data_IF_360893525647
#
_entry.id   IF_360893525647
#
_cell.length_a   1.000
_cell.length_b   1.000
_cell.length_c   1.000
_cell.angle_alpha   90.00
_cell.angle_beta   90.00
_cell.angle_gamma   90.00
#
_symmetry.space_group_name_H-M   'P 1'
#
loop_
_entity.id
_entity.type
_entity.pdbx_description
1 polymer ?
#
# COMPACT_ATOMS: atom_id res chain seq x y z
N UNK A 1 6.99 19.62 29.39
CA UNK A 1 7.47 18.48 28.59
C UNK A 1 6.40 17.61 27.70
N UNK A 2 4.87 17.83 28.27
CA UNK A 2 3.91 17.46 27.39
C UNK A 2 3.53 17.75 26.09
N UNK A 3 4.16 18.72 25.75
CA UNK A 3 4.28 18.92 24.36
C UNK A 3 5.11 18.96 23.14
N UNK A 4 6.66 18.25 24.40
CA UNK A 4 7.88 18.51 23.19
C UNK A 4 8.15 16.80 23.69
N UNK A 5 7.56 15.74 24.03
CA UNK A 5 8.18 14.65 24.49
C UNK A 5 6.22 13.37 23.59
N UNK A 6 5.73 14.23 23.09
CA UNK A 6 4.82 13.22 22.77
C UNK A 6 5.39 12.77 21.50
N UNK A 7 4.92 11.01 21.35
CA UNK A 7 5.49 10.07 20.65
C UNK A 7 5.05 10.29 19.12
N UNK A 8 3.41 11.12 19.20
CA UNK A 8 3.45 11.38 17.71
C UNK A 8 4.10 12.66 17.08
N UNK A 9 4.95 13.60 17.68
CA UNK A 9 5.74 14.66 17.32
C UNK A 9 6.96 13.96 17.21
N UNK A 10 7.63 12.98 17.94
CA UNK A 10 8.38 12.19 17.67
C UNK A 10 9.02 11.54 17.06
N UNK A 11 7.59 11.27 15.96
CA UNK A 11 8.18 10.11 14.28
C UNK A 11 9.40 10.33 13.81
N UNK A 12 9.75 11.45 13.74
CA UNK A 12 10.87 11.58 12.60
C UNK A 12 12.41 12.20 13.51
N UNK A 13 13.41 11.53 12.94
CA UNK A 13 14.45 11.89 14.49
C UNK A 13 15.32 13.07 13.49
N UNK A 14 15.97 13.58 14.30
CA UNK A 14 16.52 15.04 13.96
C UNK A 14 18.42 14.17 13.58
N UNK A 15 18.32 13.73 14.31
CA UNK A 15 20.19 12.41 14.00
C UNK A 15 19.98 12.56 12.09
N UNK A 16 18.88 11.72 12.12
CA UNK A 16 19.00 11.25 10.45
C UNK A 16 18.39 11.71 9.74
N UNK A 17 16.92 12.65 10.12
CA UNK A 17 16.20 12.89 9.06
C UNK A 17 15.21 12.06 8.72
N UNK A 18 15.11 10.61 8.98
CA UNK A 18 14.33 9.72 8.52
C UNK A 18 13.02 9.45 9.96
N UNK A 19 11.87 8.60 9.61
CA UNK A 19 10.69 8.27 10.24
C UNK A 19 11.88 6.81 11.31
N UNK A 20 11.70 6.98 12.53
CA UNK A 20 12.27 6.12 13.88
C UNK A 20 11.32 5.33 13.79
N UNK A 21 9.84 5.88 14.12
CA UNK A 21 8.50 4.68 14.07
C UNK A 21 8.14 3.95 12.40
N UNK A 22 7.54 2.87 12.16
CA UNK A 22 7.14 2.64 10.96
C UNK A 22 6.35 0.88 11.11
N UNK A 23 5.96 0.34 10.21
CA UNK A 23 5.04 -0.95 10.39
C UNK A 23 6.15 -2.02 10.05
N UNK A 24 6.09 -2.90 11.13
CA UNK A 24 6.92 -3.99 11.49
C UNK A 24 6.42 -5.34 11.89
N UNK A 25 7.16 -6.50 11.59
CA UNK A 25 6.84 -7.65 11.34
C UNK A 25 5.48 -8.32 10.70
N UNK A 26 4.15 -8.82 11.77
CA UNK A 26 3.15 -8.97 10.78
C UNK A 26 2.35 -7.90 9.84
N UNK A 27 2.02 -6.94 10.56
CA UNK A 27 1.66 -5.86 9.97
C UNK A 27 2.30 -5.54 8.16
N UNK A 28 3.56 -5.70 8.09
CA UNK A 28 4.51 -5.24 7.03
C UNK A 28 3.99 -6.44 6.42
N UNK A 29 4.04 -8.00 7.04
CA UNK A 29 4.20 -9.10 5.67
C UNK A 29 2.75 -9.05 5.27
N UNK A 30 1.54 -9.00 6.48
CA UNK A 30 0.74 -8.79 6.14
C UNK A 30 0.08 -7.61 4.51
N UNK A 31 0.14 -6.37 4.74
CA UNK A 31 0.44 -5.52 3.78
C UNK A 31 0.81 -6.32 2.44
N UNK A 32 2.08 -6.58 2.70
CA UNK A 32 2.81 -7.01 1.40
C UNK A 32 2.17 -8.37 0.87
N UNK A 33 1.72 -8.67 1.42
CA UNK A 33 0.60 -10.28 0.79
C UNK A 33 -0.54 -9.92 0.64
N UNK A 34 -1.83 -8.69 0.82
CA UNK A 34 -2.65 -8.09 0.60
C UNK A 34 -2.16 -7.27 -0.78
N UNK A 35 -1.40 -6.44 -1.21
CA UNK A 35 -1.28 -6.02 -2.21
C UNK A 35 -0.92 -6.41 -3.05
N UNK A 36 -0.70 -7.43 -3.39
CA UNK A 36 0.10 -8.38 -4.62
C UNK A 36 -1.58 -8.59 -5.56
N UNK A 37 -1.22 -8.73 -7.02
CA UNK A 37 -2.27 -8.37 -7.92
C UNK A 37 -2.93 -9.63 -7.91
N UNK A 38 -2.58 -10.51 -7.46
CA UNK A 38 -3.57 -11.91 -7.36
C UNK A 38 -4.67 -12.00 -6.11
N UNK A 39 -4.45 -11.13 -5.52
CA UNK A 39 -5.08 -11.10 -3.95
C UNK A 39 -6.45 -10.40 -4.18
N UNK A 40 -7.79 -11.54 -4.55
CA UNK A 40 -8.99 -10.64 -4.49
C UNK A 40 -9.76 -10.92 -3.18
N UNK A 41 -10.71 -9.53 -2.66
CA UNK A 41 -11.49 -9.95 -1.63
C UNK A 41 -12.92 -9.81 -1.71
N UNK A 42 -13.74 -10.77 -1.20
CA UNK A 42 -14.94 -10.65 -1.27
C UNK A 42 -15.75 -9.63 -0.47
N UNK A 43 -16.98 -9.56 -1.13
CA UNK A 43 -17.90 -8.29 -0.62
C UNK A 43 -17.84 -8.41 1.01
N UNK A 44 -18.05 -9.86 1.72
CA UNK A 44 -18.15 -9.54 3.05
C UNK A 44 -17.12 -9.21 3.77
N UNK A 45 -16.08 -10.01 3.29
CA UNK A 45 -14.41 -9.17 4.12
C UNK A 45 -14.37 -7.81 4.14
N UNK A 46 -14.56 -7.40 2.27
CA UNK A 46 -14.43 -6.07 2.68
C UNK A 46 -15.12 -4.68 3.39
N UNK A 47 -16.63 -5.60 3.83
CA UNK A 47 -17.11 -4.49 4.58
C UNK A 47 -17.15 -5.07 5.74
N UNK A 48 -16.45 -5.87 6.75
CA UNK A 48 -15.99 -6.39 7.44
C UNK A 48 -14.78 -5.14 7.55
N UNK A 49 -13.83 -4.89 6.62
CA UNK A 49 -12.58 -4.48 6.53
C UNK A 49 -12.66 -2.86 6.91
N UNK A 50 -13.77 -2.34 6.20
CA UNK A 50 -14.02 -0.88 6.33
C UNK A 50 -14.77 -0.45 7.60
N UNK A 51 -15.07 -1.32 8.29
CA UNK A 51 -15.82 -0.86 9.66
C UNK A 51 -14.53 -0.52 10.45
N UNK A 52 -13.22 -0.82 10.14
CA UNK A 52 -11.99 -0.56 11.02
C UNK A 52 -11.29 0.77 10.96
N UNK A 53 -11.79 1.49 9.28
CA UNK A 53 -11.17 2.67 8.90
C UNK A 53 -12.15 3.94 9.89
N UNK A 54 -11.58 4.36 10.88
CA UNK A 54 -12.08 5.49 11.69
C UNK A 54 -11.69 6.69 10.63
N UNK A 55 -11.62 7.50 9.96
CA UNK A 55 -12.04 8.24 8.99
C UNK A 55 -12.51 7.91 7.99
N UNK A 56 -13.44 7.29 7.80
CA UNK A 56 -14.52 6.89 6.50
C UNK A 56 -15.54 7.56 6.54
N UNK A 57 -15.67 7.68 4.91
CA UNK A 57 -16.94 9.03 4.56
C UNK A 57 -17.83 8.30 4.17
N UNK A 58 -18.07 7.10 4.44
CA UNK A 58 -19.66 6.50 4.37
C UNK A 58 -19.71 5.42 3.00
N UNK A 59 -18.80 6.02 2.21
CA UNK A 59 -18.95 5.54 0.43
C UNK A 59 -18.04 4.12 0.19
N UNK A 60 -18.45 3.16 0.07
CA UNK A 60 -18.26 1.98 -0.19
C UNK A 60 -16.93 2.01 -1.82
N UNK A 61 -15.53 1.94 -2.02
CA UNK A 61 -15.61 1.62 -3.41
C UNK A 61 -15.92 0.57 -4.11
N UNK A 62 -16.05 0.99 -5.71
CA UNK A 62 -16.53 0.26 -6.42
C UNK A 62 -15.64 -1.11 -6.77
N UNK A 63 -16.82 -2.23 -6.43
CA UNK A 63 -15.09 -3.36 -6.91
C UNK A 63 -14.65 -3.05 -8.06
N UNK A 64 -13.40 -4.09 -8.48
CA UNK A 64 -12.58 -4.19 -9.44
C UNK A 64 -13.07 -4.85 -10.99
N UNK A 65 -14.13 -5.89 -10.09
CA UNK A 65 -14.36 -7.03 -10.99
C UNK A 65 -15.78 -7.04 -10.61
N UNK A 66 -17.20 -7.22 -11.46
CA UNK A 66 -18.46 -6.38 -11.42
C UNK A 66 -18.79 -8.38 -11.39
N UNK A 67 -18.42 -9.34 -12.46
CA UNK A 67 -18.76 -10.65 -12.96
C UNK A 67 -17.46 -11.39 -13.11
N UNK A 68 -17.73 -12.65 -12.47
CA UNK A 68 -19.07 -13.51 -12.35
C UNK A 68 -19.86 -13.28 -10.79
N UNK A 69 -18.36 -12.82 -9.86
CA UNK A 69 -18.97 -12.04 -8.48
C UNK A 69 -17.86 -10.59 -8.22
N UNK A 70 -18.58 -9.79 -7.51
CA UNK A 70 -18.15 -8.95 -6.87
C UNK A 70 -16.72 -9.07 -6.09
N UNK A 71 -15.62 -8.35 -6.66
CA UNK A 71 -14.26 -8.48 -6.15
C UNK A 71 -13.72 -7.19 -5.97
N UNK A 72 -12.61 -7.07 -4.90
CA UNK A 72 -12.15 -5.67 -4.44
C UNK A 72 -10.85 -6.60 -4.52
N UNK A 73 -9.35 -5.60 -4.98
CA UNK A 73 -7.95 -5.94 -4.55
C UNK A 73 -7.82 -5.56 -3.64
N UNK A 74 -6.99 -5.54 -2.77
CA UNK A 74 -5.95 -5.24 -1.41
C UNK A 74 -5.68 -3.90 -1.63
N UNK A 75 -5.41 -3.52 -3.13
CA UNK A 75 -5.26 -1.96 -2.76
C UNK A 75 -6.02 -1.28 -3.09
N UNK A 76 -6.83 -1.45 -3.44
CA UNK A 76 -7.90 -1.24 -3.09
C UNK A 76 -8.45 -0.26 -1.49
N UNK A 77 -8.97 -1.51 -0.52
CA UNK A 77 -8.90 -1.03 0.75
C UNK A 77 -8.38 -0.43 1.19
N UNK A 78 -6.40 -0.65 0.79
CA UNK A 78 -5.49 0.43 1.65
C UNK A 78 -5.54 1.60 1.24
N UNK A 79 -6.17 1.92 -0.36
CA UNK A 79 -6.32 3.43 -0.57
C UNK A 79 -6.97 3.92 0.21
N UNK A 80 -8.21 3.12 1.00
CA UNK A 80 -9.02 3.96 1.82
C UNK A 80 -8.46 4.34 3.58
N UNK A 81 -7.52 3.94 3.67
CA UNK A 81 -6.52 4.43 4.90
C UNK A 81 -5.49 5.03 4.85
N UNK A 82 -5.25 5.71 3.26
CA UNK A 82 -4.38 6.56 2.88
C UNK A 82 -4.76 7.49 2.85
N UNK A 83 -4.18 8.88 3.24
CA UNK A 83 -4.24 10.21 3.21
C UNK A 83 -4.02 10.46 1.41
N UNK A 84 -4.00 11.96 1.38
CA UNK A 84 -4.41 12.52 -0.30
C UNK A 84 -3.06 13.09 -0.32
N UNK A 85 -2.07 11.60 -1.12
CA UNK A 85 -0.65 12.30 -1.00
C UNK A 85 -0.21 11.53 -2.61
N UNK A 86 0.63 12.16 -3.20
CA UNK A 86 1.50 11.39 -4.33
C UNK A 86 2.84 10.72 -3.89
N UNK A 87 3.03 9.50 -4.03
CA UNK A 87 4.55 8.82 -3.74
C UNK A 87 4.55 8.40 -5.00
N UNK A 88 6.20 8.36 -5.81
CA UNK A 88 6.97 7.23 -6.52
C UNK A 88 7.94 6.35 -6.20
N UNK A 89 7.73 4.77 -6.37
CA UNK A 89 9.37 4.38 -5.03
C UNK A 89 9.41 3.04 -5.78
N UNK A 90 10.23 2.06 -5.35
CA UNK A 90 10.40 1.09 -5.66
C UNK A 90 10.39 0.28 -4.87
N UNK A 91 9.64 -0.99 -4.80
CA UNK A 91 9.85 -2.02 -3.92
C UNK A 91 11.24 -3.29 -4.01
N UNK A 92 10.86 -3.90 -2.66
CA UNK A 92 12.76 -4.47 -2.76
C UNK A 92 12.77 -5.05 -3.95
N UNK A 93 12.09 -5.94 -4.28
CA UNK A 93 12.00 -7.23 -5.41
C UNK A 93 11.89 -7.02 -6.87
N UNK A 94 13.35 -6.39 -7.48
CA UNK A 94 12.71 -5.90 -8.99
C UNK A 94 13.14 -7.38 -9.73
N UNK A 95 13.25 -6.61 -11.57
CA UNK A 95 13.73 -7.70 -12.43
C UNK A 95 15.43 -8.10 -12.21
N UNK A 96 15.14 -9.51 -12.17
CA UNK A 96 16.04 -9.67 -12.34
C UNK A 96 17.47 -9.07 -13.49
N UNK A 97 18.81 -9.37 -13.13
CA UNK A 97 19.50 -8.51 -14.31
C UNK A 97 20.30 -9.98 -14.79
N UNK A 98 20.27 -9.59 -16.24
CA UNK A 98 20.95 -10.23 -17.25
C UNK A 98 22.15 -10.70 -16.52
N UNK A 99 22.97 -11.70 -17.21
CA UNK A 99 24.32 -12.11 -17.07
C UNK A 99 25.80 -10.86 -17.22
N UNK A 100 24.99 -9.84 -18.37
CA UNK A 100 25.58 -8.76 -19.34
C UNK A 100 24.96 -7.16 -18.11
N UNK A 101 24.36 -7.91 -17.31
CA UNK A 101 23.59 -6.82 -16.38
C UNK A 101 23.21 -5.39 -16.77
N UNK A 102 22.15 -6.21 -17.98
CA UNK A 102 21.15 -5.70 -18.38
C UNK A 102 19.60 -6.21 -17.24
N UNK A 103 18.94 -5.13 -17.37
CA UNK A 103 17.59 -5.30 -16.08
C UNK A 103 16.78 -5.88 -17.29
N UNK A 104 15.88 -7.12 -17.10
CA UNK A 104 14.78 -7.49 -18.01
C UNK A 104 14.05 -6.73 -18.11
N UNK A 105 13.25 -6.52 -19.72
CA UNK A 105 12.15 -5.75 -20.01
C UNK A 105 11.12 -5.34 -18.63
N UNK A 106 10.78 -4.18 -18.15
CA UNK A 106 9.47 -4.05 -17.32
C UNK A 106 8.87 -3.06 -17.99
N UNK A 107 8.46 -4.08 -18.78
CA UNK A 107 7.13 -3.30 -20.05
C UNK A 107 5.77 -2.88 -18.62
N UNK A 108 5.14 -1.84 -18.79
CA UNK A 108 4.12 -1.86 -17.97
C UNK A 108 4.02 -2.54 -16.40
N UNK A 109 5.25 -2.36 -15.63
CA UNK A 109 5.87 -2.63 -14.35
C UNK A 109 5.64 -3.94 -13.98
N UNK A 110 5.51 -5.17 -15.36
CA UNK A 110 4.89 -6.83 -15.05
C UNK A 110 5.68 -7.13 -13.49
N UNK A 111 6.63 -6.85 -13.38
CA UNK A 111 6.90 -7.44 -11.73
C UNK A 111 6.11 -6.75 -10.47
N UNK A 112 5.53 -6.44 -10.76
CA UNK A 112 5.05 -5.32 -9.39
C UNK A 112 5.83 -4.28 -8.37
N UNK A 113 7.10 -4.12 -8.78
CA UNK A 113 7.77 -3.43 -8.18
C UNK A 113 7.84 -2.01 -8.19
N UNK A 114 6.96 -0.93 -9.04
CA UNK A 114 6.68 -0.11 -8.85
C UNK A 114 5.91 0.42 -7.92
N UNK A 115 6.06 1.11 -6.83
CA UNK A 115 5.18 1.67 -6.49
C UNK A 115 4.96 3.05 -6.55
N UNK A 116 3.32 3.53 -7.28
CA UNK A 116 2.90 4.36 -7.34
C UNK A 116 1.49 4.79 -6.27
N UNK A 117 1.47 5.96 -5.94
CA UNK A 117 0.38 6.39 -4.93
C UNK A 117 0.04 7.79 -6.03
N UNK A 118 -1.15 7.71 -6.43
CA UNK A 118 -1.73 8.89 -6.95
C UNK A 118 -3.34 9.34 -6.15
N UNK A 119 -2.94 10.73 -5.60
CA UNK A 119 -4.21 11.40 -4.77
C UNK A 119 -4.43 10.41 -3.56
N UNK A 120 -3.69 9.52 -3.22
CA UNK A 120 -4.06 8.64 -1.70
C UNK A 120 -4.44 7.28 -2.31
N UNK A 121 -4.75 7.24 -3.74
CA UNK A 121 -4.72 5.74 -4.35
C UNK A 121 -3.63 5.15 -4.93
N UNK A 122 -3.88 4.11 -3.82
CA UNK A 122 -2.59 2.57 -4.66
C UNK A 122 -2.52 2.03 -5.81
N UNK A 123 -1.96 2.71 -7.03
CA UNK A 123 -2.41 2.44 -8.42
C UNK A 123 -1.58 1.40 -8.37
N UNK A 124 -0.16 1.11 -8.53
CA UNK A 124 0.72 -0.09 -8.74
C UNK A 124 1.54 -0.47 -7.84
N UNK A 125 1.79 -1.69 -7.46
CA UNK A 125 3.20 -1.88 -6.67
C UNK A 125 2.76 -3.11 -5.75
N UNK A 126 4.07 -3.77 -5.20
CA UNK A 126 3.53 -4.94 -3.96
C UNK A 126 4.79 -4.40 -2.59
#
# INVERSE_FOLDING_TARGET
AETMMLSSRVIVSGQSNRPVMGIVQDSLLAVQKMTKRDVFLTRDLVYNLLMWVIDWDGRIPPPTIYKPQELWTGKQVISMILPKINLKGKANNGPGKDPNGKVFSNTFNAYDHLVTIMEGELVEGK
#
